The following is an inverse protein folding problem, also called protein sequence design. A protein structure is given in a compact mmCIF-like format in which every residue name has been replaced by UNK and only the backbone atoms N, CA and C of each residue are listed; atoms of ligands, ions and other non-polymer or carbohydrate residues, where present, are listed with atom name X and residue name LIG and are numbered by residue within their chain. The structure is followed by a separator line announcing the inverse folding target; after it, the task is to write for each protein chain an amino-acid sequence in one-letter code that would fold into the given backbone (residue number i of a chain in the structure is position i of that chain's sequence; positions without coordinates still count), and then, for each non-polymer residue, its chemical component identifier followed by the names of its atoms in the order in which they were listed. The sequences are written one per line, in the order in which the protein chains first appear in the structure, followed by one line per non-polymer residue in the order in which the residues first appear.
data_IF_972247058986
#
_entry.id   IF_972247058986
#
_cell.length_a   1.000
_cell.length_b   1.000
_cell.length_c   1.000
_cell.angle_alpha   90.00
_cell.angle_beta   90.00
_cell.angle_gamma   90.00
#
_symmetry.space_group_name_H-M   'P 1'
#
loop_
_entity.id
_entity.type
_entity.pdbx_description
1 polymer ?
#
# COMPACT_ATOMS: atom_id res chain seq x y z
N UNK A 1 19.56 20.32 27.08
CA UNK A 1 20.77 20.61 27.27
C UNK A 1 21.39 19.59 26.25
N UNK A 2 22.17 19.70 25.56
CA UNK A 2 22.82 18.39 25.23
C UNK A 2 24.14 18.02 25.63
N UNK A 3 24.29 16.56 26.20
CA UNK A 3 25.90 16.48 27.18
C UNK A 3 26.73 16.26 26.30
N UNK A 4 28.11 16.02 26.77
CA UNK A 4 29.31 16.24 25.84
C UNK A 4 29.52 14.65 25.05
N UNK A 5 28.29 14.72 24.50
CA UNK A 5 28.17 13.59 23.15
C UNK A 5 27.40 14.00 22.33
N UNK A 6 26.70 14.87 22.25
CA UNK A 6 26.33 15.94 21.52
C UNK A 6 24.81 15.25 20.81
N UNK A 7 23.92 14.90 21.46
CA UNK A 7 22.73 14.75 21.39
C UNK A 7 21.56 15.60 22.41
N UNK A 8 20.60 15.37 22.49
CA UNK A 8 18.89 15.63 22.95
C UNK A 8 18.73 17.71 23.51
N UNK A 9 18.43 18.19 22.57
CA UNK A 9 17.52 18.84 22.83
C UNK A 9 16.07 19.27 21.48
N UNK A 10 16.28 18.35 20.54
CA UNK A 10 15.57 18.93 19.44
C UNK A 10 14.32 17.83 19.88
N UNK A 11 14.55 16.47 20.29
CA UNK A 11 13.32 15.56 20.37
C UNK A 11 12.45 15.58 21.61
N UNK A 12 13.19 16.26 22.70
CA UNK A 12 11.87 16.53 23.44
C UNK A 12 11.18 17.07 23.29
N UNK A 13 11.42 18.71 22.34
CA UNK A 13 10.24 19.74 22.04
C UNK A 13 9.58 18.94 20.61
N UNK A 14 10.16 18.07 19.97
CA UNK A 14 8.90 16.88 19.21
C UNK A 14 8.16 16.53 19.98
N UNK A 15 8.48 15.79 20.75
CA UNK A 15 7.75 14.72 21.96
C UNK A 15 6.63 15.81 22.76
N UNK A 16 6.84 17.19 23.22
CA UNK A 16 6.00 17.79 23.77
C UNK A 16 5.32 18.25 22.73
N UNK A 17 5.68 18.43 21.45
CA UNK A 17 4.68 19.56 21.04
C UNK A 17 3.36 18.30 20.00
N UNK A 18 4.10 17.06 20.01
CA UNK A 18 2.89 16.34 19.56
C UNK A 18 1.82 15.20 20.82
N UNK A 19 2.04 15.89 22.40
CA UNK A 19 1.61 15.47 23.30
C UNK A 19 0.45 16.32 24.04
N UNK A 20 0.99 17.42 23.93
CA UNK A 20 0.08 18.65 24.34
C UNK A 20 -1.17 19.55 23.25
N UNK A 21 -0.85 18.88 22.14
CA UNK A 21 -1.65 19.98 21.22
C UNK A 21 -2.71 19.01 20.62
N UNK A 22 -4.28 19.88 20.74
CA UNK A 22 -4.92 19.73 20.16
C UNK A 22 -5.03 20.86 19.42
N UNK A 23 -4.46 20.53 18.34
CA UNK A 23 -3.49 21.20 17.23
C UNK A 23 -3.94 20.46 15.64
N UNK A 24 -3.62 21.54 14.79
CA UNK A 24 -3.73 21.43 13.34
C UNK A 24 -2.66 19.89 13.19
N UNK A 25 -2.23 18.82 13.68
CA UNK A 25 -1.50 17.95 12.64
C UNK A 25 -2.41 16.66 13.56
N UNK A 26 -3.37 16.78 13.90
CA UNK A 26 -3.84 15.49 14.31
C UNK A 26 -4.73 15.13 12.85
N UNK A 27 -5.55 15.63 12.05
CA UNK A 27 -5.82 15.32 11.07
C UNK A 27 -4.55 14.87 9.58
N UNK A 28 -3.79 15.33 9.80
CA UNK A 28 -2.45 15.13 9.53
C UNK A 28 -1.49 13.98 9.57
N UNK A 29 -1.61 12.98 10.69
CA UNK A 29 -1.13 11.90 11.36
C UNK A 29 -2.31 11.30 10.53
N UNK A 30 -3.48 11.51 10.52
CA UNK A 30 -4.72 10.10 10.10
C UNK A 30 -4.50 10.53 8.79
N UNK A 31 -4.19 11.77 8.04
CA UNK A 31 -3.84 11.68 6.76
C UNK A 31 -2.47 11.19 5.86
N UNK A 32 -1.70 11.20 6.75
CA UNK A 32 -0.16 10.79 6.65
C UNK A 32 0.20 9.21 6.62
N UNK A 33 -0.43 8.75 7.84
CA UNK A 33 -0.88 7.12 7.80
C UNK A 33 -2.13 6.53 6.86
N UNK A 34 -2.78 7.32 6.70
CA UNK A 34 -4.07 7.11 5.31
C UNK A 34 -3.39 6.82 4.11
N UNK A 35 -2.72 7.34 3.57
CA UNK A 35 -1.72 7.85 2.61
C UNK A 35 -0.17 7.69 2.50
N UNK A 36 0.67 6.58 3.00
CA UNK A 36 2.07 6.84 3.06
C UNK A 36 2.64 6.82 2.18
N UNK A 37 2.54 8.01 0.87
CA UNK A 37 2.80 8.36 -0.27
C UNK A 37 3.95 9.56 -0.28
N UNK A 38 4.65 9.80 1.08
CA UNK A 38 5.51 10.86 1.44
C UNK A 38 6.75 10.62 2.40
N UNK A 39 6.67 9.43 3.13
CA UNK A 39 7.13 9.31 3.85
C UNK A 39 8.44 8.24 4.43
N UNK A 40 9.19 7.73 3.10
CA UNK A 40 10.22 7.16 3.00
C UNK A 40 11.46 7.73 3.56
N UNK A 41 11.64 8.68 3.16
CA UNK A 41 12.63 9.56 4.04
C UNK A 41 12.56 10.09 5.37
N UNK A 42 11.66 10.27 6.00
CA UNK A 42 11.34 10.97 7.17
C UNK A 42 11.28 9.73 8.17
N UNK A 43 10.34 8.16 8.13
CA UNK A 43 10.39 7.44 8.17
C UNK A 43 11.80 7.21 9.02
N UNK A 44 12.47 6.76 8.31
CA UNK A 44 13.81 6.46 8.80
C UNK A 44 14.39 6.67 9.84
N UNK A 45 14.81 8.10 9.61
CA UNK A 45 14.78 9.04 11.29
C UNK A 45 14.01 8.81 12.38
N UNK A 46 12.79 8.26 12.07
CA UNK A 46 11.65 8.08 13.40
C UNK A 46 12.03 6.54 14.00
N UNK A 47 12.08 5.49 12.90
CA UNK A 47 13.07 4.03 12.82
C UNK A 47 14.48 3.93 13.56
N UNK A 48 15.10 4.80 13.62
CA UNK A 48 16.19 4.99 14.59
C UNK A 48 16.23 5.25 15.87
N UNK A 49 15.36 5.21 16.54
CA UNK A 49 15.05 5.41 17.84
C UNK A 49 14.83 3.90 18.58
N UNK A 50 15.66 3.57 19.57
CA UNK A 50 15.70 2.79 20.44
C UNK A 50 14.01 2.66 21.31
N UNK A 51 13.10 1.90 21.34
CA UNK A 51 12.10 2.16 22.20
C UNK A 51 11.85 0.90 22.98
N UNK A 52 11.29 0.83 23.99
CA UNK A 52 10.80 -0.12 24.86
C UNK A 52 9.66 -1.44 23.79
N UNK A 53 9.55 -2.14 25.05
CA UNK A 53 8.36 -3.26 24.51
C UNK A 53 7.50 -3.11 23.86
N UNK A 54 6.87 -1.95 23.59
CA UNK A 54 5.40 -1.05 22.72
C UNK A 54 4.86 -2.07 22.29
N UNK A 55 4.00 -2.03 22.16
CA UNK A 55 3.24 -2.89 20.73
C UNK A 55 2.30 -2.16 19.64
N UNK A 56 2.55 -0.59 20.32
CA UNK A 56 2.21 0.29 19.25
C UNK A 56 3.05 0.95 17.94
N UNK A 57 4.53 0.87 18.59
CA UNK A 57 5.31 1.25 18.12
C UNK A 57 6.07 0.01 17.22
N UNK A 58 5.76 -0.71 17.64
CA UNK A 58 6.60 -2.47 16.75
C UNK A 58 5.38 -2.64 15.52
N UNK A 59 3.94 -2.24 15.89
CA UNK A 59 2.96 -2.25 14.98
C UNK A 59 3.24 -1.08 13.44
N UNK A 60 3.86 0.01 13.89
CA UNK A 60 3.75 1.15 12.96
C UNK A 60 5.40 0.92 12.48
N UNK A 61 6.57 0.57 13.10
CA UNK A 61 7.56 0.07 12.42
C UNK A 61 7.41 -0.94 11.35
N UNK A 62 6.79 -2.05 12.13
CA UNK A 62 6.53 -3.44 10.75
C UNK A 62 5.89 -2.71 9.92
N UNK A 63 4.69 -2.12 9.86
CA UNK A 63 4.11 -1.57 8.79
C UNK A 63 4.38 -0.75 7.61
N UNK A 64 5.66 0.03 8.37
CA UNK A 64 6.45 0.85 7.65
C UNK A 64 7.76 0.03 6.67
N UNK A 65 8.50 -0.80 7.37
CA UNK A 65 9.41 -1.56 6.96
C UNK A 65 8.33 -2.73 5.95
N UNK A 66 7.57 -2.96 6.27
CA UNK A 66 6.96 -4.21 5.04
C UNK A 66 5.89 -3.27 4.35
N UNK A 67 5.76 -1.88 4.22
CA UNK A 67 5.62 -1.01 2.97
C UNK A 67 7.01 -0.60 2.13
N UNK A 68 7.83 -0.91 2.87
CA UNK A 68 8.99 0.20 1.78
C UNK A 68 9.63 -1.44 1.27
N UNK A 69 9.39 -2.58 2.09
CA UNK A 69 9.64 -3.89 1.09
C UNK A 69 9.21 -4.37 0.40
N UNK A 70 7.63 -3.96 0.11
CA UNK A 70 6.49 -4.11 -0.48
C UNK A 70 6.48 -3.45 -1.62
N UNK A 71 6.93 -2.00 -1.90
CA UNK A 71 7.62 -1.14 -2.81
C UNK A 71 8.86 -1.85 -3.78
N UNK A 72 9.83 -1.97 -2.85
CA UNK A 72 10.71 -2.25 -3.81
C UNK A 72 10.75 -3.96 -4.28
N UNK A 73 9.81 -4.85 -4.41
CA UNK A 73 9.15 -5.68 -4.41
C UNK A 73 9.97 -6.90 -3.89
N UNK A 74 10.28 -6.46 -2.71
CA UNK A 74 10.80 -7.95 -1.99
C UNK A 74 9.57 -8.52 -1.02
N UNK A 75 8.86 -8.96 -1.46
CA UNK A 75 6.97 -9.34 -1.51
C UNK A 75 7.56 -10.74 -0.03
N UNK A 76 8.48 -11.11 0.25
CA UNK A 76 8.71 -12.31 1.23
C UNK A 76 8.57 -11.73 2.62
N UNK A 77 9.59 -10.77 2.24
CA UNK A 77 9.61 -10.13 3.79
C UNK A 77 8.80 -8.60 4.04
N UNK A 78 7.92 -8.29 2.98
CA UNK A 78 6.91 -7.67 3.30
C UNK A 78 6.17 -8.53 4.29
N UNK A 79 5.28 -9.66 3.95
CA UNK A 79 5.13 -10.44 4.11
C UNK A 79 5.17 -10.57 5.53
N UNK A 80 6.33 -11.54 5.85
CA UNK A 80 6.78 -11.64 7.33
C UNK A 80 6.73 -10.63 8.14
N UNK A 81 6.82 -9.05 7.47
CA UNK A 81 6.75 -7.53 8.40
C UNK A 81 5.23 -7.82 8.45
N UNK A 82 4.36 -8.09 7.51
CA UNK A 82 2.47 -7.97 8.04
C UNK A 82 2.40 -9.21 8.82
N UNK A 83 2.83 -9.95 9.17
CA UNK A 83 2.70 -11.21 9.46
C UNK A 83 2.88 -10.85 11.09
N UNK A 84 4.12 -10.30 11.65
CA UNK A 84 4.42 -9.38 12.96
C UNK A 84 3.57 -8.59 12.88
N UNK A 85 2.97 -7.44 12.25
CA UNK A 85 2.41 -6.54 12.61
C UNK A 85 0.56 -7.11 12.67
N UNK A 86 0.34 -8.21 12.43
CA UNK A 86 -0.95 -8.43 12.45
C UNK A 86 -0.89 -8.70 13.82
N UNK A 87 0.02 -9.53 14.28
CA UNK A 87 0.64 -10.29 15.70
C UNK A 87 0.16 -8.79 16.87
N UNK A 88 1.22 -8.00 16.23
CA UNK A 88 1.08 -6.54 16.91
C UNK A 88 -0.25 -6.32 17.35
N UNK A 89 -1.29 -6.00 16.08
CA UNK A 89 -2.34 -4.69 16.13
C UNK A 89 -3.41 -5.96 16.86
N UNK A 90 -3.87 -7.42 17.36
CA UNK A 90 -4.28 -8.15 18.12
C UNK A 90 -3.89 -7.88 19.24
N UNK A 91 -2.66 -8.02 19.81
CA UNK A 91 -2.15 -7.27 20.96
C UNK A 91 -2.71 -6.23 21.60
N UNK A 92 -2.64 -5.24 20.63
CA UNK A 92 -3.38 -4.03 20.69
C UNK A 92 -4.98 -3.83 21.04
N UNK A 93 -5.26 -4.71 20.44
CA UNK A 93 -6.68 -5.13 20.61
C UNK A 93 -7.86 -4.01 19.58
N UNK A 94 -7.19 -3.47 18.82
CA UNK A 94 -7.93 -2.59 18.12
C UNK A 94 -8.54 -3.33 16.68
N UNK A 95 -9.51 -3.49 16.55
CA UNK A 95 -10.27 -4.02 15.55
C UNK A 95 -9.56 -3.46 13.93
N UNK A 96 -10.03 -2.27 13.93
CA UNK A 96 -9.40 -0.92 13.19
C UNK A 96 -8.05 -1.11 12.45
N UNK A 97 -7.27 -1.47 13.57
CA UNK A 97 -5.26 -1.70 13.12
C UNK A 97 -5.63 -2.99 12.64
N UNK A 98 -6.21 -4.35 13.72
CA UNK A 98 -6.17 -5.90 12.88
C UNK A 98 -6.96 -5.40 11.25
N UNK A 99 -7.67 -5.28 11.04
CA UNK A 99 -8.60 -4.00 9.59
C UNK A 99 -7.67 -3.68 8.54
N UNK A 100 -6.74 -2.84 8.64
CA UNK A 100 -5.82 -2.29 8.11
C UNK A 100 -4.83 -2.88 7.82
N UNK A 101 -4.21 -3.75 8.68
CA UNK A 101 -3.23 -5.19 8.70
C UNK A 101 -3.76 -5.75 7.64
N UNK A 102 -4.56 -6.80 7.72
CA UNK A 102 -5.82 -7.56 6.70
C UNK A 102 -5.59 -7.13 5.56
N UNK A 103 -6.24 -6.04 5.35
CA UNK A 103 -6.11 -5.04 4.10
C UNK A 103 -4.96 -5.00 3.25
N UNK A 104 -4.02 -4.49 3.95
CA UNK A 104 -2.52 -4.48 4.11
C UNK A 104 -1.89 -5.56 3.15
N UNK A 105 -2.17 -6.83 3.84
CA UNK A 105 -1.53 -7.88 3.54
C UNK A 105 -2.45 -8.49 2.20
N UNK A 106 -3.89 -8.22 1.97
CA UNK A 106 -4.30 -8.18 0.86
C UNK A 106 -3.99 -7.85 -0.38
N UNK A 107 -3.78 -6.26 -0.06
CA UNK A 107 -2.76 -5.51 -0.59
C UNK A 107 -1.55 -5.99 -1.74
N UNK A 108 -0.69 -6.55 -0.74
CA UNK A 108 0.35 -7.14 -1.30
C UNK A 108 0.14 -8.47 -1.88
N UNK A 109 -1.00 -9.44 -1.40
CA UNK A 109 -1.24 -10.82 -2.00
C UNK A 109 -2.50 -11.20 -2.78
N UNK A 110 -2.80 -9.48 -3.27
CA UNK A 110 -3.40 -9.84 -4.66
C UNK A 110 -3.07 -10.22 -5.83
N UNK A 111 -1.76 -9.49 -5.95
CA UNK A 111 -0.55 -9.49 -6.93
C UNK A 111 0.32 -10.84 -7.03
N UNK A 112 0.47 -11.27 -5.50
CA UNK A 112 1.46 -12.30 -5.69
C UNK A 112 0.97 -13.84 -5.59
N UNK A 113 -0.32 -14.00 -5.40
CA UNK A 113 -1.03 -15.09 -4.80
C UNK A 113 -2.27 -14.96 -5.09
N UNK A 114 -2.06 -15.95 -6.53
CA UNK A 114 -3.68 -15.98 -6.96
C UNK A 114 -4.50 -16.42 -5.97
N UNK A 115 -5.54 -16.90 -5.69
CA UNK A 115 -6.51 -17.67 -4.63
C UNK A 115 -7.64 -16.93 -4.48
N UNK A 116 -8.31 -17.08 -3.34
CA UNK A 116 -9.23 -16.55 -2.54
C UNK A 116 -8.46 -15.48 -1.65
N UNK A 117 -9.15 -15.08 -1.08
CA UNK A 117 -8.14 -14.07 0.25
C UNK A 117 -9.16 -13.59 1.26
N UNK A 118 -9.06 -14.37 1.85
CA UNK A 118 -9.68 -14.52 3.16
C UNK A 118 -9.40 -13.54 3.75
N UNK A 119 -8.07 -12.63 4.11
CA UNK A 119 -7.84 -11.34 4.74
C UNK A 119 -8.39 -10.22 4.54
N UNK A 120 -8.54 -10.07 3.02
CA UNK A 120 -9.31 -8.94 2.75
C UNK A 120 -10.74 -8.58 2.42
N UNK A 121 -11.34 -10.00 2.84
CA UNK A 121 -12.79 -10.46 2.62
C UNK A 121 -12.99 -10.07 4.51
N UNK A 122 -12.18 -10.40 5.48
CA UNK A 122 -12.45 -10.11 6.64
C UNK A 122 -12.23 -8.35 7.07
N UNK A 123 -10.53 -8.08 6.36
CA UNK A 123 -11.18 -6.77 6.44
C UNK A 123 -12.20 -5.36 5.56
N UNK A 124 -12.52 -6.04 4.38
CA UNK A 124 -13.62 -5.87 4.27
C UNK A 124 -15.12 -5.64 5.48
N UNK A 125 -14.86 -6.59 5.82
CA UNK A 125 -16.40 -7.17 6.83
C UNK A 125 -16.00 -6.58 8.16
N UNK A 126 -15.27 -5.85 8.90
CA UNK A 126 -15.10 -5.24 9.70
C UNK A 126 -15.03 -4.00 9.18
N UNK A 127 -14.36 -3.27 8.03
CA UNK A 127 -14.05 -1.90 7.83
C UNK A 127 -15.95 -1.16 7.44
N UNK A 128 -16.89 -2.51 6.81
CA UNK A 128 -18.07 -2.18 6.65
C UNK A 128 -18.92 -2.07 7.86
N UNK A 129 -18.83 -2.66 9.30
CA UNK A 129 -18.99 -2.74 10.67
C UNK A 129 -18.23 -1.18 11.12
N UNK A 130 -17.25 -0.59 10.78
CA UNK A 130 -17.33 0.74 11.60
C UNK A 130 -17.23 1.74 10.59
N UNK A 131 -18.09 1.12 9.38
CA UNK A 131 -18.63 2.62 8.89
C UNK A 131 -17.45 3.25 7.32
N UNK A 132 -16.22 2.58 7.84
CA UNK A 132 -15.09 3.20 6.74
C UNK A 132 -15.97 2.70 4.70
N UNK A 133 -16.09 3.26 4.50
CA UNK A 133 -16.53 2.42 3.11
C UNK A 133 -15.90 2.42 2.01
N UNK A 134 -14.43 3.54 1.81
CA UNK A 134 -13.28 3.42 1.07
C UNK A 134 -12.16 1.90 1.37
N UNK A 135 -11.87 2.19 2.85
CA UNK A 135 -11.49 0.92 3.37
C UNK A 135 -11.93 -0.42 2.98
N UNK A 136 -13.04 -0.38 2.93
CA UNK A 136 -13.64 -1.58 2.68
C UNK A 136 -13.67 -2.26 0.90
N UNK A 137 -13.70 -0.84 0.10
CA UNK A 137 -13.69 -0.41 -1.42
C UNK A 137 -12.32 -1.29 -2.21
N UNK A 138 -11.38 -0.81 -1.04
CA UNK A 138 -10.11 -1.31 -1.11
C UNK A 138 -9.72 -2.92 -1.02
N UNK A 139 -10.13 -3.06 0.12
CA UNK A 139 -9.70 -4.61 0.14
C UNK A 139 -11.12 -5.64 -0.75
N UNK A 140 -11.74 -5.46 -1.02
CA UNK A 140 -12.64 -6.07 -1.88
C UNK A 140 -12.00 -6.23 -3.46
N UNK A 141 -11.36 -5.08 -4.09
CA UNK A 141 -10.47 -4.98 -4.62
C UNK A 141 -9.22 -5.76 -5.09
N UNK A 142 -8.76 -5.82 -3.56
CA UNK A 142 -7.49 -6.77 -3.63
C UNK A 142 -8.27 -7.98 -3.34
N UNK A 143 -9.11 -8.60 -3.07
CA UNK A 143 -10.00 -10.30 -2.99
C UNK A 143 -10.51 -10.10 -4.63
N UNK A 144 -11.14 -9.44 -4.99
CA UNK A 144 -10.90 -9.64 -6.58
C UNK A 144 -9.94 -9.85 -7.44
N UNK A 145 -9.05 -8.96 -7.26
CA UNK A 145 -7.79 -9.03 -7.70
C UNK A 145 -6.45 -10.64 -8.05
N UNK A 146 -6.99 -10.87 -6.87
CA UNK A 146 -6.34 -12.13 -5.73
C UNK A 146 -6.70 -13.33 -6.79
N UNK A 147 -8.27 -12.99 -6.98
CA UNK A 147 -8.94 -14.46 -8.04
C UNK A 147 -9.15 -13.95 -9.15
N UNK A 148 -8.37 -13.41 -9.90
CA UNK A 148 -8.08 -13.37 -11.71
C UNK A 148 -7.16 -14.47 -11.51
N UNK A 149 -7.77 -15.32 -13.13
CA UNK A 149 -7.36 -16.64 -13.19
C UNK A 149 -8.33 -17.66 -12.84
N UNK A 150 -8.68 -17.13 -11.71
CA UNK A 150 -9.80 -18.44 -11.12
C UNK A 150 -11.14 -18.22 -11.55
N UNK A 151 -11.56 -16.66 -11.18
CA UNK A 151 -13.03 -16.21 -11.87
C UNK A 151 -12.42 -16.06 -12.99
N UNK A 152 -14.31 -15.62 -13.64
CA UNK A 152 -14.13 -15.24 -15.54
C UNK A 152 -13.57 -13.73 -14.83
N UNK A 153 -12.46 -12.78 -16.32
CA UNK A 153 -12.00 -11.68 -16.22
C UNK A 153 -13.64 -10.62 -15.90
N UNK A 154 -14.38 -10.73 -16.57
CA UNK A 154 -15.88 -10.12 -16.79
C UNK A 154 -16.46 -9.75 -15.43
N UNK A 155 -16.55 -10.98 -14.28
CA UNK A 155 -16.60 -11.02 -13.02
C UNK A 155 -16.06 -10.37 -12.34
N UNK A 156 -14.29 -10.13 -12.64
CA UNK A 156 -13.50 -9.56 -11.63
C UNK A 156 -13.79 -7.91 -12.19
N UNK A 157 -13.89 -8.02 -13.38
CA UNK A 157 -14.26 -6.19 -14.16
C UNK A 157 -15.40 -5.65 -12.86
N UNK A 158 -16.58 -6.31 -12.94
CA UNK A 158 -17.41 -5.88 -12.82
C UNK A 158 -16.90 -5.49 -10.91
N UNK A 159 -16.65 -6.44 -10.44
CA UNK A 159 -16.62 -6.43 -9.21
C UNK A 159 -15.74 -4.95 -8.66
N UNK A 160 -14.51 -4.81 -9.63
CA UNK A 160 -13.84 -3.22 -9.52
C UNK A 160 -14.57 -2.09 -9.96
N UNK A 161 -15.91 -2.13 -10.77
CA UNK A 161 -16.58 -0.80 -11.19
C UNK A 161 -17.51 -1.31 -10.06
N UNK A 162 -18.10 -1.82 -9.37
CA UNK A 162 -18.96 -1.52 -8.54
C UNK A 162 -17.82 -0.93 -7.16
N UNK A 163 -16.78 -1.03 -7.04
CA UNK A 163 -15.95 -0.75 -5.90
C UNK A 163 -15.37 0.97 -5.93
N UNK A 164 -15.13 1.53 -7.31
CA UNK A 164 -14.90 2.49 -8.07
C UNK A 164 -15.33 3.77 -7.47
N UNK A 165 -16.57 3.89 -7.19
CA UNK A 165 -17.32 4.78 -6.67
C UNK A 165 -16.79 5.21 -5.52
N UNK A 166 -16.72 4.61 -4.56
CA UNK A 166 -16.60 4.31 -3.01
C UNK A 166 -14.92 5.02 -3.11
N UNK A 167 -14.40 4.21 -4.05
CA UNK A 167 -12.79 5.14 -4.25
C UNK A 167 -12.57 6.58 -4.55
N UNK A 168 -13.90 7.19 -4.88
CA UNK A 168 -13.83 8.45 -5.12
C UNK A 168 -13.34 8.38 -6.78
N UNK A 169 -13.57 7.71 -7.72
CA UNK A 169 -13.49 7.51 -9.28
C UNK A 169 -12.04 6.61 -9.56
N UNK A 170 -11.33 7.07 -10.54
CA UNK A 170 -10.14 6.30 -11.07
C UNK A 170 -8.72 5.88 -10.04
N UNK A 171 -8.61 4.94 -9.61
CA UNK A 171 -7.79 4.97 -8.32
C UNK A 171 -7.42 3.41 -7.99
N UNK A 172 -7.14 2.68 -6.52
CA UNK A 172 -6.70 1.72 -6.82
C UNK A 172 -7.51 0.22 -7.68
N UNK A 173 -8.68 0.30 -7.87
CA UNK A 173 -9.43 -0.50 -9.11
C UNK A 173 -8.83 -0.27 -10.43
N UNK A 174 -8.23 1.10 -10.81
CA UNK A 174 -7.96 1.10 -12.29
C UNK A 174 -6.24 0.20 -12.05
N UNK A 175 -5.89 -0.01 -10.87
CA UNK A 175 -4.40 -0.34 -11.13
C UNK A 175 -4.58 -2.00 -11.15
N UNK A 176 -5.85 -2.58 -10.27
CA UNK A 176 -6.24 -4.13 -10.71
C UNK A 176 -6.80 -4.62 -11.61
N UNK A 177 -7.79 -3.64 -12.82
CA UNK A 177 -7.52 -3.77 -13.29
C UNK A 177 -6.99 -3.79 -14.59
N UNK A 178 -5.49 -2.83 -14.59
CA UNK A 178 -4.42 -3.08 -15.38
C UNK A 178 -3.90 -4.02 -15.18
N UNK A 179 -3.77 -4.63 -14.14
CA UNK A 179 -2.91 -5.76 -13.60
C UNK A 179 -3.95 -7.47 -14.63
N UNK A 180 -5.20 -6.98 -14.00
CA UNK A 180 -5.75 -8.16 -14.30
C UNK A 180 -6.20 -8.78 -15.68
N UNK A 181 -5.89 -7.43 -16.52
CA UNK A 181 -6.10 -7.67 -17.78
C UNK A 181 -4.64 -7.52 -18.64
N UNK A 182 -3.55 -7.24 -18.18
CA UNK A 182 -2.04 -7.65 -18.21
C UNK A 182 -1.83 -9.39 -18.34
N UNK A 183 -2.83 -9.83 -17.15
CA UNK A 183 -2.31 -11.18 -16.86
C UNK A 183 -3.25 -12.18 -17.84
N UNK A 184 -4.50 -11.26 -18.28
CA UNK A 184 -5.40 -12.53 -19.36
C UNK A 184 -4.47 -11.83 -20.92
N UNK A 185 -3.93 -10.96 -20.77
CA UNK A 185 -3.30 -10.62 -22.48
C UNK A 185 -4.13 -9.62 -23.29
N UNK A 186 -4.83 -8.94 -23.04
CA UNK A 186 -5.84 -8.22 -22.80
C UNK A 186 -5.08 -6.12 -22.63
N UNK A 187 -3.76 -6.49 -23.18
CA UNK A 187 -3.06 -4.99 -23.60
C UNK A 187 -3.83 -3.75 -23.79
N UNK A 188 -4.83 -4.35 -24.71
CA UNK A 188 -5.87 -2.74 -25.13
C UNK A 188 -6.44 -2.15 -23.92
N UNK A 189 -7.05 -3.06 -23.57
CA UNK A 189 -7.71 -2.47 -22.11
C UNK A 189 -7.11 -2.28 -21.09
N UNK A 190 -5.71 -2.69 -20.64
CA UNK A 190 -4.72 -2.67 -19.62
C UNK A 190 -4.18 -0.98 -20.37
N UNK A 191 -4.06 -0.47 -21.36
CA UNK A 191 -3.73 0.48 -21.98
C UNK A 191 -5.12 1.74 -21.25
N UNK A 192 -6.37 1.37 -22.28
CA UNK A 192 -7.50 2.42 -21.64
C UNK A 192 -7.28 2.52 -19.71
N UNK A 193 -7.26 1.39 -18.92
CA UNK A 193 -7.36 1.35 -17.52
C UNK A 193 -6.48 2.43 -17.38
N UNK A 194 -5.25 2.31 -17.83
CA UNK A 194 -3.67 3.26 -17.16
C UNK A 194 -4.21 4.43 -17.73
N UNK A 195 -4.75 4.71 -19.07
CA UNK A 195 -5.21 6.29 -19.35
C UNK A 195 -6.52 7.29 -17.83
N UNK A 196 -6.91 6.10 -17.62
CA UNK A 196 -7.55 6.76 -16.63
C UNK A 196 -7.17 6.97 -15.34
N UNK A 197 -5.98 6.07 -14.98
CA UNK A 197 -5.48 6.27 -13.64
C UNK A 197 -4.64 7.71 -13.76
N UNK A 198 -3.62 7.82 -15.46
CA UNK A 198 -3.14 9.37 -15.68
C UNK A 198 -3.81 9.83 -15.63
N UNK A 199 -4.97 10.10 -16.04
CA UNK A 199 -5.96 11.73 -16.04
C UNK A 199 -6.46 11.74 -14.32
N UNK A 200 -6.50 10.75 -13.43
CA UNK A 200 -6.76 10.77 -12.08
C UNK A 200 -5.92 10.99 -11.19
N UNK A 201 -4.62 10.98 -11.82
CA UNK A 201 -3.38 11.18 -11.06
C UNK A 201 -3.10 12.55 -11.28
N UNK A 202 -3.23 13.33 -12.03
CA UNK A 202 -2.94 14.47 -12.91
C UNK A 202 -2.24 15.51 -11.70
N UNK A 203 -1.43 16.13 -11.49
CA UNK A 203 -1.27 17.37 -10.57
C UNK A 203 -1.15 16.94 -9.17
N UNK A 204 -0.76 15.19 -8.92
CA UNK A 204 -0.05 14.37 -7.62
C UNK A 204 0.89 14.21 -7.45
N UNK A 205 1.77 14.16 -6.51
CA UNK A 205 3.27 13.83 -6.53
C UNK A 205 3.65 12.52 -6.35
N UNK A 206 2.19 11.26 -6.51
CA UNK A 206 2.82 9.71 -6.17
C UNK A 206 2.75 9.57 -7.49
N UNK A 207 4.03 9.00 -7.82
CA UNK A 207 4.06 8.30 -9.56
C UNK A 207 3.77 6.78 -8.94
N UNK A 208 3.89 6.20 -7.77
CA UNK A 208 4.28 5.11 -7.90
C UNK A 208 3.16 3.61 -8.22
N UNK A 209 2.02 4.01 -8.59
CA UNK A 209 1.31 2.82 -9.01
C UNK A 209 1.46 2.89 -10.75
N UNK A 210 1.89 4.31 -11.41
CA UNK A 210 1.60 4.93 -12.58
C UNK A 210 3.16 3.78 -13.07
N UNK A 211 4.58 3.99 -12.29
CA UNK A 211 5.23 2.98 -12.35
C UNK A 211 5.01 1.88 -13.01
N UNK A 212 5.00 1.18 -11.90
CA UNK A 212 4.62 -0.12 -11.65
C UNK A 212 3.46 -0.83 -12.75
N UNK A 213 2.27 0.20 -13.32
CA UNK A 213 1.37 -0.01 -14.28
C UNK A 213 2.36 0.04 -15.77
N UNK A 214 3.43 1.20 -15.65
CA UNK A 214 3.45 1.54 -16.73
C UNK A 214 4.68 -0.08 -17.31
N UNK A 215 5.17 -0.36 -15.78
CA UNK A 215 6.48 -2.02 -16.13
C UNK A 215 5.46 -2.88 -16.56
N UNK A 216 4.75 -3.18 -15.97
CA UNK A 216 3.37 -4.01 -16.67
C UNK A 216 2.86 -4.00 -17.88
N UNK A 217 3.22 -2.94 -18.57
CA UNK A 217 2.71 -2.74 -19.94
C UNK A 217 3.57 -2.69 -20.74
N UNK A 218 4.99 -2.99 -20.28
CA UNK A 218 6.28 -2.50 -20.82
C UNK A 218 6.77 -1.30 -21.22
N UNK A 219 6.05 -0.50 -21.25
CA UNK A 219 5.96 1.03 -21.51
C UNK A 219 7.43 1.89 -21.50
N UNK A 220 8.39 2.28 -22.26
CA UNK A 220 9.43 2.72 -21.70
C UNK A 220 9.11 4.00 -20.21
N UNK A 221 9.66 3.80 -19.47
CA UNK A 221 9.66 4.86 -18.38
C UNK A 221 10.00 6.00 -19.22
N UNK A 222 8.09 6.56 -19.02
CA UNK A 222 8.62 8.53 -18.92
C UNK A 222 9.53 8.70 -18.80
N UNK A 223 10.43 9.47 -19.22
CA UNK A 223 12.02 9.20 -18.65
C UNK A 223 12.00 10.63 -17.76
N UNK A 224 10.95 11.27 -17.01
CA UNK A 224 10.11 12.39 -16.01
C UNK A 224 9.05 11.57 -15.26
N UNK A 225 9.84 10.57 -14.86
CA UNK A 225 8.52 10.50 -13.54
C UNK A 225 9.62 10.72 -11.95
N UNK A 226 9.80 11.87 -11.97
CA UNK A 226 10.61 12.98 -10.78
C UNK A 226 9.87 12.85 -9.42
N UNK A 227 9.07 12.09 -9.08
CA UNK A 227 8.53 11.83 -8.00
C UNK A 227 9.18 10.60 -7.19
N UNK A 228 9.13 9.52 -7.89
CA UNK A 228 9.48 8.21 -7.11
C UNK A 228 10.85 7.96 -6.73
N UNK A 229 11.58 8.65 -6.13
CA UNK A 229 12.66 8.55 -4.89
C UNK A 229 12.69 6.95 -4.89
N UNK A 230 13.05 6.15 -5.61
CA UNK A 230 13.14 4.72 -5.07
C UNK A 230 14.96 4.44 -4.47
N UNK A 231 14.76 3.99 -3.14
CA UNK A 231 15.64 3.74 -2.05
C UNK A 231 16.34 2.85 -2.34
N UNK A 232 16.34 2.02 -3.30
CA UNK A 232 16.78 0.72 -3.71
C UNK A 232 17.17 0.67 -4.78
N UNK A 233 17.56 1.63 -6.30
CA UNK A 233 17.32 0.95 -7.24
C UNK A 233 16.02 0.53 -7.88
N UNK A 234 15.75 1.49 -8.95
CA UNK A 234 14.43 1.26 -9.79
C UNK A 234 14.21 -0.14 -10.30
N UNK A 235 15.47 -0.39 -11.28
CA UNK A 235 15.69 -0.99 -11.97
C UNK A 235 15.38 -2.71 -11.07
N UNK A 236 16.15 -2.77 -9.60
CA UNK A 236 15.52 -4.51 -8.99
C UNK A 236 14.44 -4.11 -8.63
N UNK A 237 13.58 -3.24 -8.55
CA UNK A 237 12.70 -2.98 -8.34
C UNK A 237 11.42 -3.41 -9.45
N UNK A 238 11.55 -2.83 -10.47
CA UNK A 238 10.52 -3.19 -12.03
C UNK A 238 11.16 -4.79 -12.20
N UNK A 239 12.17 -5.41 -11.76
CA UNK A 239 12.42 -6.39 -12.22
C UNK A 239 11.73 -7.15 -11.18
N UNK A 240 11.45 -7.54 -10.32
CA UNK A 240 10.38 -7.98 -9.11
C UNK A 240 9.03 -7.83 -9.32
N UNK A 241 8.60 -6.56 -9.84
CA UNK A 241 7.39 -6.55 -10.24
C UNK A 241 6.82 -7.12 -11.25
N UNK A 242 7.70 -6.97 -12.12
CA UNK A 242 7.47 -7.80 -13.23
C UNK A 242 7.53 -9.31 -13.55
N UNK A 243 8.35 -9.82 -12.66
CA UNK A 243 8.46 -10.93 -12.45
C UNK A 243 7.36 -11.53 -11.96
N UNK A 244 6.17 -10.77 -11.10
CA UNK A 244 4.87 -11.18 -10.24
C UNK A 244 3.84 -11.68 -11.49
N UNK A 245 3.73 -10.36 -12.27
CA UNK A 245 3.15 -10.55 -13.67
C UNK A 245 3.47 -11.80 -14.34
N UNK A 246 4.18 -12.05 -14.74
CA UNK A 246 4.85 -13.11 -15.49
C UNK A 246 4.23 -14.40 -14.57
N UNK A 247 4.53 -14.40 -13.29
CA UNK A 247 3.85 -15.40 -12.40
C UNK A 247 2.60 -15.47 -12.77
N UNK A 248 2.29 -14.63 -12.26
CA UNK A 248 0.29 -14.68 -12.43
C UNK A 248 -0.47 -15.01 -13.98
N UNK A 249 0.66 -14.95 -14.95
CA UNK A 249 0.52 -15.52 -16.30
C UNK A 249 0.62 -16.64 -16.56
N UNK A 250 1.62 -17.74 -15.91
CA UNK A 250 1.96 -19.55 -15.73
C UNK A 250 1.09 -19.88 -15.13
N UNK A 251 0.76 -19.58 -14.10
CA UNK A 251 -0.37 -20.15 -12.97
C UNK A 251 -1.99 -20.46 -13.45
#
# INVERSE_FOLDING_TARGET
MLDQTGQWDEAEQVRLDVADGGGPFTPNVRHALGRCDWVCGRLRRALTWEFDDDPLQHFWRTGIHGRVAWILGRFAEAEDLYAERLVASERIGSPELVAHTLRTIGELRCFTTPGDDPDSREAAAIYARIGNRVSAAEAKVSAAVARAGIDQLDQVLADLDEARPALGGAGYADVGEIFVRCVEGDLAGARRARARLVEAQRGRPYGFWLAITGWWLAEPATSDSPDVDWLHGEQDARQRWVAVLDARRRG
#
